data_IF_857050296562
#
_entry.id   IF_857050296562
#
_cell.length_a   1.000
_cell.length_b   1.000
_cell.length_c   1.000
_cell.angle_alpha   90.00
_cell.angle_beta   90.00
_cell.angle_gamma   90.00
#
_symmetry.space_group_name_H-M   'P 1'
#
loop_
_entity.id
_entity.type
_entity.pdbx_description
1 polymer ?
#
# COMPACT_ATOMS: atom_id res chain seq x y z
N UNK A 1 78.61 -5.39 23.71
CA UNK A 1 77.68 -5.31 24.64
C UNK A 1 76.75 -4.98 24.07
N UNK A 2 76.70 -4.03 22.97
CA UNK A 2 75.65 -2.62 23.23
C UNK A 2 74.66 -2.91 21.97
N UNK A 3 73.98 -3.85 21.67
CA UNK A 3 73.60 -4.07 19.97
C UNK A 3 71.85 -4.97 20.06
N UNK A 4 71.95 -5.41 21.19
CA UNK A 4 70.36 -6.25 21.60
C UNK A 4 69.48 -5.35 22.11
N UNK A 5 69.33 -4.50 22.59
CA UNK A 5 68.27 -3.16 23.01
C UNK A 5 67.62 -2.74 22.49
N UNK A 6 67.63 -2.38 20.76
CA UNK A 6 66.89 -1.85 19.77
C UNK A 6 65.63 -2.46 19.06
N UNK A 7 65.85 -3.79 19.12
CA UNK A 7 64.82 -4.86 18.28
C UNK A 7 63.59 -5.11 19.31
N UNK A 8 63.25 -4.40 20.58
CA UNK A 8 61.69 -4.82 21.36
C UNK A 8 61.18 -3.81 21.49
N UNK A 9 61.38 -2.69 20.79
CA UNK A 9 60.48 -1.50 20.75
C UNK A 9 60.01 -1.70 19.79
N UNK A 10 60.01 -1.99 18.80
CA UNK A 10 58.74 -1.80 17.25
C UNK A 10 58.01 -2.93 17.15
N UNK A 11 57.75 -3.92 18.18
CA UNK A 11 56.37 -4.95 18.27
C UNK A 11 55.20 -3.91 18.41
N UNK A 12 55.71 -3.35 19.54
CA UNK A 12 54.16 -2.84 20.64
C UNK A 12 53.39 -1.98 19.56
N UNK A 13 53.39 -1.94 18.19
CA UNK A 13 52.76 -0.73 17.69
C UNK A 13 51.92 -1.37 16.55
N UNK A 14 51.83 -2.46 15.76
CA UNK A 14 51.09 -3.15 14.94
C UNK A 14 49.68 -3.68 15.01
N UNK A 15 49.17 -3.59 16.16
CA UNK A 15 47.68 -4.51 16.49
C UNK A 15 46.40 -3.77 16.81
N UNK A 16 46.72 -2.49 16.77
CA UNK A 16 45.28 -1.37 17.04
C UNK A 16 44.41 -0.89 15.67
N UNK A 17 44.54 -1.04 14.49
CA UNK A 17 44.14 -0.05 13.46
C UNK A 17 43.36 -1.05 12.58
N UNK A 18 43.05 -2.14 12.29
CA UNK A 18 42.57 -3.11 11.56
C UNK A 18 40.86 -3.72 11.94
N UNK A 19 39.92 -3.37 12.84
CA UNK A 19 38.97 -3.47 13.40
C UNK A 19 38.03 -2.58 12.32
N UNK A 20 37.92 -1.08 12.57
CA UNK A 20 37.01 -0.26 12.66
C UNK A 20 36.48 -0.10 10.72
N UNK A 21 37.22 -0.63 10.04
CA UNK A 21 36.75 -0.56 8.62
C UNK A 21 35.44 -1.60 8.27
N UNK A 22 35.88 -2.55 8.88
CA UNK A 22 35.05 -4.07 8.77
C UNK A 22 33.71 -3.73 9.14
N UNK A 23 33.35 -3.48 10.38
CA UNK A 23 32.12 -3.05 11.08
C UNK A 23 31.12 -1.67 9.94
N UNK A 24 31.92 -0.61 9.26
CA UNK A 24 31.30 -0.06 8.66
C UNK A 24 30.93 -0.40 7.85
N UNK A 25 31.70 -1.12 7.10
CA UNK A 25 31.22 -1.71 5.99
C UNK A 25 29.87 -2.74 6.10
N UNK A 26 29.92 -3.64 6.94
CA UNK A 26 28.66 -4.67 7.73
C UNK A 26 27.57 -3.98 7.92
N UNK A 27 27.56 -2.42 8.10
CA UNK A 27 26.76 -1.28 8.77
C UNK A 27 25.46 -1.09 7.22
N UNK A 28 26.42 -0.27 6.20
CA UNK A 28 25.76 -0.15 4.78
C UNK A 28 24.96 -1.05 3.97
N UNK A 29 25.96 -2.55 4.25
CA UNK A 29 25.24 -3.29 3.03
C UNK A 29 23.64 -3.83 4.39
N UNK A 30 23.42 -3.70 5.49
CA UNK A 30 22.14 -4.27 6.34
C UNK A 30 21.38 -2.70 5.84
N UNK A 31 21.53 -1.62 6.19
CA UNK A 31 20.74 -0.74 5.58
C UNK A 31 20.52 -0.72 4.43
N UNK A 32 21.14 -0.69 3.16
CA UNK A 32 21.21 -1.07 2.11
C UNK A 32 20.02 -1.98 1.79
N UNK A 33 19.88 -2.95 2.41
CA UNK A 33 19.13 -4.06 2.18
C UNK A 33 17.65 -3.98 2.69
N UNK A 34 17.66 -2.90 3.89
CA UNK A 34 16.60 -2.77 4.74
C UNK A 34 15.68 -2.02 3.85
N UNK A 35 16.34 -0.56 3.27
CA UNK A 35 15.92 0.03 2.03
C UNK A 35 15.43 -0.97 0.96
N UNK A 36 16.05 -1.71 0.03
CA UNK A 36 15.23 -2.36 -1.15
C UNK A 36 14.31 -3.62 -0.37
N UNK A 37 14.41 -3.65 0.48
CA UNK A 37 12.83 -4.64 1.23
C UNK A 37 11.82 -3.54 1.21
N UNK A 38 12.05 -2.22 2.18
CA UNK A 38 10.78 -1.50 1.84
C UNK A 38 10.21 -1.17 0.34
N UNK A 39 11.34 -1.19 -0.12
CA UNK A 39 10.94 -0.41 -1.44
C UNK A 39 10.13 -1.43 -2.06
N UNK A 40 10.59 -2.64 -2.13
CA UNK A 40 10.14 -4.00 -2.68
C UNK A 40 8.42 -4.39 -2.21
N UNK A 41 8.78 -4.26 -1.05
CA UNK A 41 7.48 -3.96 -0.11
C UNK A 41 5.66 -2.90 -0.70
N UNK A 42 6.87 -2.09 -0.66
CA UNK A 42 6.11 -0.71 -1.49
C UNK A 42 4.95 -0.91 -2.79
N UNK A 43 6.13 -1.36 -3.68
CA UNK A 43 5.80 -1.87 -5.15
C UNK A 43 4.89 -2.64 -4.88
N UNK A 44 4.83 -3.84 -4.36
CA UNK A 44 3.81 -4.77 -4.09
C UNK A 44 2.96 -4.39 -3.79
N UNK A 45 2.52 -3.84 -2.54
CA UNK A 45 1.22 -2.91 -2.20
C UNK A 45 1.01 -2.14 -2.82
N UNK A 46 1.26 -1.31 -4.29
CA UNK A 46 0.97 -0.67 -5.02
C UNK A 46 0.37 -1.67 -6.20
N UNK A 47 1.24 -2.26 -6.49
CA UNK A 47 0.47 -3.17 -7.26
C UNK A 47 -1.22 -4.15 -7.22
N UNK A 48 -0.84 -4.81 -6.11
CA UNK A 48 -2.37 -5.30 -5.22
C UNK A 48 -3.20 -4.26 -5.20
N UNK A 49 -2.83 -2.81 -4.69
CA UNK A 49 -3.79 -1.75 -5.04
C UNK A 49 -4.83 -1.58 -6.00
N UNK A 50 -3.77 -1.48 -7.16
CA UNK A 50 -4.23 -1.38 -8.80
C UNK A 50 -5.12 -2.77 -9.24
N UNK A 51 -4.75 -3.99 -8.85
CA UNK A 51 -5.21 -5.17 -9.11
C UNK A 51 -6.94 -5.18 -8.35
N UNK A 52 -7.01 -5.00 -7.64
CA UNK A 52 -7.85 -4.73 -6.18
C UNK A 52 -8.90 -3.87 -6.81
N UNK A 53 -8.35 -2.84 -7.55
CA UNK A 53 -9.08 -1.38 -7.99
C UNK A 53 -9.76 -1.96 -9.53
N UNK A 54 -9.03 -2.88 -10.51
CA UNK A 54 -9.36 -3.53 -11.47
C UNK A 54 -10.46 -4.32 -11.08
N UNK A 55 -10.14 -5.26 -10.23
CA UNK A 55 -11.13 -6.52 -9.47
C UNK A 55 -12.84 -5.93 -9.61
N UNK A 56 -12.42 -4.67 -8.15
CA UNK A 56 -13.27 -4.18 -8.03
C UNK A 56 -14.34 -3.25 -8.65
N UNK A 57 -13.65 -2.53 -9.76
CA UNK A 57 -14.23 -2.00 -10.72
C UNK A 57 -14.83 -2.65 -11.85
N UNK A 58 -14.64 -3.67 -12.34
CA UNK A 58 -15.19 -4.82 -13.44
C UNK A 58 -16.21 -4.92 -12.47
N UNK A 59 -16.33 -5.99 -11.18
CA UNK A 59 -17.59 -6.67 -10.35
C UNK A 59 -18.40 -5.47 -9.68
N UNK A 60 -17.91 -4.52 -9.36
CA UNK A 60 -19.37 -3.43 -9.44
C UNK A 60 -19.74 -2.59 -10.77
N UNK A 61 -18.79 -2.81 -11.49
CA UNK A 61 -20.09 -2.73 -13.38
C UNK A 61 -21.01 -3.59 -13.63
N UNK A 62 -20.48 -5.13 -12.82
CA UNK A 62 -21.41 -6.01 -13.43
C UNK A 62 -22.88 -6.42 -12.44
N UNK A 63 -22.43 -5.85 -11.55
CA UNK A 63 -23.58 -6.13 -10.35
C UNK A 63 -24.18 -4.51 -10.01
N UNK A 64 -23.67 -3.62 -10.14
CA UNK A 64 -24.59 -2.57 -10.06
C UNK A 64 -25.75 -2.01 -9.69
N UNK A 65 -26.59 -2.83 -11.12
CA UNK A 65 -28.12 -2.90 -11.42
C UNK A 65 -28.91 -3.84 -10.46
N UNK A 66 -28.00 -4.63 -9.90
CA UNK A 66 -28.94 -5.77 -9.34
C UNK A 66 -29.82 -5.33 -8.25
N UNK A 67 -31.31 -5.55 -8.30
CA UNK A 67 -32.12 -5.16 -7.40
C UNK A 67 -32.87 -6.29 -6.81
N UNK A 68 -33.50 -6.78 -5.69
CA UNK A 68 -33.75 -7.70 -5.00
C UNK A 68 -35.37 -6.71 -4.26
N UNK A 69 -35.99 -7.14 -4.53
CA UNK A 69 -38.10 -6.69 -4.17
C UNK A 69 -37.69 -5.28 -4.24
N UNK A 70 -37.17 -4.61 -5.29
CA UNK A 70 -36.66 -3.07 -5.85
C UNK A 70 -36.18 -2.65 -4.91
N UNK A 71 -35.18 -2.55 -3.57
CA UNK A 71 -34.23 -2.73 -3.51
C UNK A 71 -33.01 -2.35 -4.20
N UNK A 72 -32.02 -1.51 -4.30
CA UNK A 72 -30.54 -1.33 -5.08
C UNK A 72 -29.90 -2.06 -4.44
N UNK A 73 -29.40 -3.18 -4.07
CA UNK A 73 -28.50 -4.14 -3.44
C UNK A 73 -27.39 -4.27 -4.27
N UNK A 74 -27.42 -4.06 -5.49
CA UNK A 74 -25.72 -4.17 -6.12
C UNK A 74 -25.10 -2.94 -6.34
N UNK A 75 -25.95 -1.53 -6.77
CA UNK A 75 -25.10 -0.35 -6.13
C UNK A 75 -24.53 0.12 -4.73
N UNK A 76 -25.27 -0.65 -3.51
CA UNK A 76 -25.02 -0.36 -2.47
C UNK A 76 -23.88 -1.25 -2.17
N UNK A 77 -23.91 -2.76 -2.56
CA UNK A 77 -22.69 -3.63 -2.28
C UNK A 77 -21.39 -3.56 -2.83
N UNK A 78 -21.86 -2.92 -4.14
CA UNK A 78 -20.48 -2.24 -4.85
C UNK A 78 -20.02 -1.50 -4.22
N UNK A 79 -20.46 0.09 -3.57
CA UNK A 79 -20.40 0.73 -2.63
C UNK A 79 -19.43 0.75 -1.50
N UNK A 80 -20.15 -0.48 -1.14
CA UNK A 80 -19.23 -0.66 0.29
C UNK A 80 -18.18 -2.17 -0.30
N UNK A 81 -18.11 -2.70 -1.15
CA UNK A 81 -16.72 -2.94 -1.44
C UNK A 81 -15.66 -2.02 -1.62
N UNK A 82 -16.07 -1.24 -2.64
CA UNK A 82 -14.77 0.24 -2.73
C UNK A 82 -14.55 0.71 -1.52
N UNK A 83 -15.64 1.19 -0.20
CA UNK A 83 -15.11 1.49 0.26
C UNK A 83 -14.12 0.49 1.57
N UNK A 84 -14.47 -0.71 1.81
CA UNK A 84 -13.53 -1.67 1.95
C UNK A 84 -12.03 -2.02 1.69
N UNK A 85 -11.99 -1.64 0.36
CA UNK A 85 -11.17 -1.86 -0.66
C UNK A 85 -9.93 -0.66 -0.32
N UNK A 86 -10.50 0.42 0.20
CA UNK A 86 -10.13 1.58 -0.12
C UNK A 86 -9.17 1.65 1.57
N UNK A 87 -9.87 1.12 2.69
CA UNK A 87 -9.36 0.70 3.89
C UNK A 87 -8.22 -0.02 3.65
N UNK A 88 -8.32 -1.36 3.03
CA UNK A 88 -7.64 -2.41 3.00
C UNK A 88 -6.12 -1.98 2.32
N UNK A 89 -6.74 -0.88 0.63
CA UNK A 89 -5.31 -0.59 0.22
C UNK A 89 -4.72 0.86 1.22
N UNK A 90 -5.45 1.38 2.09
CA UNK A 90 -4.49 2.35 3.14
C UNK A 90 -3.77 1.99 3.89
N UNK A 91 -4.38 0.58 4.13
CA UNK A 91 -3.36 -0.48 5.51
C UNK A 91 -2.10 -0.70 4.68
N UNK A 92 -2.26 -0.86 3.29
CA UNK A 92 -0.93 -1.50 2.91
C UNK A 92 0.03 -0.74 1.84
N UNK A 93 -0.80 0.50 1.46
CA UNK A 93 0.11 1.56 0.95
C UNK A 93 -0.15 3.33 1.20
N UNK A 94 -1.06 3.69 2.40
CA UNK A 94 -1.14 4.31 2.96
C UNK A 94 -2.09 5.06 1.80
N UNK A 95 -2.35 6.84 1.17
CA UNK A 95 -3.26 7.66 0.54
C UNK A 95 -2.79 7.10 -0.86
N UNK A 96 -1.58 6.41 -1.18
CA UNK A 96 -1.14 5.91 -2.18
C UNK A 96 -2.05 5.12 -2.74
N UNK A 97 -2.10 4.16 -2.32
CA UNK A 97 -2.88 2.62 -2.32
C UNK A 97 -3.51 2.82 -2.67
N UNK A 98 -5.08 3.84 -1.50
CA UNK A 98 -6.54 4.41 -1.92
C UNK A 98 -6.31 5.25 -2.74
N UNK A 99 -5.00 6.10 -3.75
CA UNK A 99 -5.71 6.31 -4.77
C UNK A 99 -5.34 5.80 -6.00
N UNK A 100 -4.55 4.33 -5.87
CA UNK A 100 -4.24 3.56 -7.44
C UNK A 100 -5.38 2.57 -7.40
N UNK A 101 -5.92 2.25 -5.95
CA UNK A 101 -7.44 1.57 -6.04
C UNK A 101 -8.39 2.36 -6.91
N UNK A 102 -8.39 3.74 -6.31
CA UNK A 102 -9.57 4.20 -7.27
C UNK A 102 -9.23 4.74 -8.71
N UNK A 103 -8.13 5.17 -8.79
CA UNK A 103 -7.93 5.30 -10.05
C UNK A 103 -8.06 3.83 -11.19
N UNK A 104 -7.82 2.68 -10.85
CA UNK A 104 -7.50 2.32 -11.62
C UNK A 104 -9.45 1.29 -12.12
N UNK A 105 -10.10 1.37 -10.42
CA UNK A 105 -11.63 1.27 -10.66
C UNK A 105 -12.49 2.02 -11.24
N UNK A 106 -11.91 3.09 -11.46
CA UNK A 106 -12.79 4.49 -11.94
C UNK A 106 -12.19 3.55 -13.95
N UNK A 107 -11.37 3.83 -14.14
CA UNK A 107 -10.43 3.67 -15.71
C UNK A 107 -11.16 2.32 -16.04
N UNK A 108 -11.29 1.19 -15.22
CA UNK A 108 -12.00 0.09 -15.53
C UNK A 108 -13.41 0.07 -15.99
N UNK A 109 -14.12 0.81 -14.86
CA UNK A 109 -15.22 1.11 -15.07
C UNK A 109 -15.65 1.91 -16.50
N UNK A 110 -15.13 2.79 -16.83
CA UNK A 110 -15.10 3.80 -17.64
C UNK A 110 -14.83 2.95 -18.86
N UNK A 111 -13.56 1.96 -19.13
CA UNK A 111 -13.40 1.07 -20.00
C UNK A 111 -14.43 0.19 -20.10
N UNK A 112 -14.90 -0.59 -19.78
CA UNK A 112 -16.38 -1.40 -19.31
C UNK A 112 -17.37 -0.82 -19.91
N UNK A 113 -17.26 0.70 -19.67
CA UNK A 113 -18.74 1.45 -20.22
C UNK A 113 -18.69 1.38 -21.61
N UNK A 114 -17.24 1.80 -22.06
CA UNK A 114 -17.95 2.37 -23.46
C UNK A 114 -17.34 1.75 -24.54
N UNK A 115 -16.05 0.53 -24.05
CA UNK A 115 -15.37 -0.30 -24.93
C UNK A 115 -16.00 -1.80 -24.65
N UNK A 116 -17.49 -1.75 -25.66
CA UNK A 116 -18.08 -3.06 -25.37
C UNK A 116 -18.20 -3.59 -26.91
N UNK A 117 -17.72 -4.56 -26.86
CA UNK A 117 -18.36 -5.29 -28.02
C UNK A 117 -19.61 -5.12 -28.27
N UNK A 118 -20.25 -4.74 -29.63
CA UNK A 118 -21.57 -5.11 -30.64
C UNK A 118 -22.30 -3.98 -29.68
N UNK A 119 -21.42 -2.92 -28.93
CA UNK A 119 -22.48 -1.65 -28.69
C UNK A 119 -23.28 -2.17 -27.61
N UNK A 120 -23.28 -2.74 -26.53
CA UNK A 120 -23.92 -2.68 -25.52
C UNK A 120 -23.07 -1.94 -24.31
N UNK A 121 -23.94 -1.31 -23.75
CA UNK A 121 -23.57 -0.28 -22.70
C UNK A 121 -23.51 -0.45 -21.09
N UNK A 122 -22.63 -1.43 -20.39
CA UNK A 122 -22.96 -1.83 -18.95
C UNK A 122 -23.69 -0.48 -18.20
N UNK A 123 -23.10 0.45 -18.38
CA UNK A 123 -23.82 1.74 -17.69
C UNK A 123 -24.66 2.54 -18.71
N UNK A 124 -25.90 1.73 -18.56
CA UNK A 124 -26.77 2.97 -19.09
C UNK A 124 -27.62 4.29 -18.64
N UNK A 125 -27.93 5.32 -19.74
CA UNK A 125 -28.72 6.52 -18.94
C UNK A 125 -29.65 6.15 -17.93
N UNK A 126 -29.72 5.69 -16.90
CA UNK A 126 -30.55 5.36 -15.40
C UNK A 126 -29.96 5.95 -14.07
N UNK A 127 -30.73 6.52 -13.30
CA UNK A 127 -30.31 6.54 -11.82
C UNK A 127 -29.41 5.53 -10.99
N UNK A 128 -29.50 4.78 -10.87
CA UNK A 128 -28.57 3.81 -10.50
C UNK A 128 -26.71 3.54 -11.41
N UNK A 129 -26.82 3.57 -12.57
CA UNK A 129 -25.71 3.97 -13.13
C UNK A 129 -24.93 5.30 -12.66
N UNK A 130 -25.66 6.75 -12.45
CA UNK A 130 -25.28 7.72 -12.48
C UNK A 130 -24.71 7.70 -10.56
N UNK A 131 -25.10 6.76 -9.64
CA UNK A 131 -24.75 6.42 -8.27
C UNK A 131 -23.28 5.68 -8.53
N UNK A 132 -23.42 4.37 -9.34
CA UNK A 132 -22.18 3.89 -9.37
C UNK A 132 -21.00 4.76 -9.75
N UNK A 133 -21.21 5.09 -10.84
CA UNK A 133 -20.39 6.12 -11.63
C UNK A 133 -19.62 6.99 -10.68
N UNK A 134 -20.23 8.09 -9.49
CA UNK A 134 -20.19 8.93 -8.84
C UNK A 134 -19.55 8.60 -8.37
N UNK A 135 -20.20 7.43 -7.29
CA UNK A 135 -20.59 6.91 -6.15
C UNK A 135 -19.17 6.32 -6.13
N UNK A 136 -18.80 5.54 -6.75
CA UNK A 136 -17.43 5.00 -6.37
C UNK A 136 -16.37 5.82 -6.51
N UNK A 137 -15.53 6.89 -6.94
CA UNK A 137 -14.68 7.64 -6.59
C UNK A 137 -14.96 8.42 -5.74
N UNK A 138 -15.92 8.74 -5.11
CA UNK A 138 -16.82 9.69 -3.62
C UNK A 138 -16.08 8.53 -2.32
N UNK A 139 -16.66 7.45 -2.83
CA UNK A 139 -16.80 6.65 -1.56
C UNK A 139 -14.91 5.99 -1.53
N UNK A 140 -14.22 5.82 -2.75
CA UNK A 140 -12.80 5.66 -2.30
C UNK A 140 -12.07 6.81 -1.97
N UNK A 141 -12.59 7.96 -2.11
CA UNK A 141 -12.11 9.44 -1.54
C UNK A 141 -12.45 9.24 0.12
N UNK A 142 -13.75 8.70 0.60
CA UNK A 142 -13.81 8.57 2.02
C UNK A 142 -12.97 7.90 2.59
N UNK A 143 -12.14 6.51 2.24
CA UNK A 143 -11.44 5.88 2.71
C UNK A 143 -10.23 6.69 2.95
N UNK A 144 -9.79 7.75 2.48
CA UNK A 144 -8.93 8.77 2.99
C UNK A 144 -9.08 9.41 3.71
N UNK A 145 -10.53 9.48 4.65
CA UNK A 145 -10.68 10.15 5.26
C UNK A 145 -10.82 9.40 6.88
N UNK A 146 -10.31 8.06 6.89
CA UNK A 146 -10.19 7.20 8.13
C UNK A 146 -8.98 7.48 8.52
N UNK A 147 -9.16 7.00 10.38
CA UNK A 147 -8.29 7.96 11.35
C UNK A 147 -6.96 6.89 10.96
N UNK A 148 -5.68 8.09 11.18
CA UNK A 148 -4.41 7.08 10.89
C UNK A 148 -3.96 6.78 11.91
N UNK A 149 -4.67 6.17 12.93
CA UNK A 149 -4.56 5.66 14.00
C UNK A 149 -5.02 4.25 14.06
N UNK A 150 -5.97 3.96 13.16
CA UNK A 150 -6.24 2.60 12.27
C UNK A 150 -5.11 2.08 12.05
N UNK A 151 -4.01 2.52 11.41
CA UNK A 151 -2.66 1.69 10.68
C UNK A 151 -1.42 2.14 11.34
N UNK A 152 -1.71 2.24 12.62
CA UNK A 152 -0.22 2.51 13.38
C UNK A 152 0.28 1.25 13.85
N UNK A 153 1.42 0.43 12.90
CA UNK A 153 2.07 -0.53 14.28
C UNK A 153 2.64 0.04 15.36
N UNK A 154 2.55 1.54 16.29
CA UNK A 154 3.20 1.40 17.19
C UNK A 154 3.26 0.80 18.49
N UNK A 155 3.64 -0.11 18.95
CA UNK A 155 3.32 -0.66 20.06
C UNK A 155 2.45 0.74 21.04
N UNK A 156 1.27 0.34 21.87
CA UNK A 156 0.66 1.34 22.68
C UNK A 156 1.23 1.19 23.74
N UNK A 157 2.16 2.46 24.43
CA UNK A 157 2.70 2.73 25.03
C UNK A 157 2.36 2.25 26.37
N UNK A 158 2.81 1.29 27.16
CA UNK A 158 2.34 0.68 28.22
C UNK A 158 2.83 1.82 29.46
N UNK A 159 1.59 2.35 29.86
CA UNK A 159 1.73 2.61 31.44
C UNK A 159 1.75 2.54 31.97
N UNK A 160 3.47 2.64 32.52
CA UNK A 160 4.48 2.53 33.63
C UNK A 160 3.04 2.52 35.08
N UNK A 161 2.55 1.62 35.65
CA UNK A 161 1.59 1.94 36.83
C UNK A 161 2.66 2.43 37.82
N UNK A 162 2.24 3.79 38.26
CA UNK A 162 2.89 4.32 39.20
C UNK A 162 2.85 3.94 40.77
N UNK A 163 4.36 3.38 41.27
CA UNK A 163 4.30 3.00 42.41
C UNK A 163 4.70 4.28 43.86
#
# INVERSE_FOLDING_TARGET
>A
MSARTEAEGREAGRGAGRGDGRDAADGRDRADRRDRGDRAGHVVAAVVAVVAGVVVGAAGTLVHRWTVDGLPVGVVTALVVVLLGGVFARSAADGVGVFLLGLAGVLTTLTMTFVSPNGDVLVTDQPLSFVWLLGMPLVAGLAMLTPRGWYSDEPVPRRRAAR
#
